data_IF_795701732772
#
_entry.id   IF_795701732772
#
_cell.length_a   1.000
_cell.length_b   1.000
_cell.length_c   1.000
_cell.angle_alpha   90.00
_cell.angle_beta   90.00
_cell.angle_gamma   90.00
#
_symmetry.space_group_name_H-M   'P 1'
#
loop_
_entity.id
_entity.type
_entity.pdbx_description
1 polymer ?
#
# COMPACT_ATOMS: atom_id res chain seq x y z
N UNK A 1 7.14 -3.07 2.53
CA UNK A 1 7.62 -3.94 3.41
C UNK A 1 8.21 -4.15 4.90
N UNK A 2 7.70 -4.99 5.19
CA UNK A 2 8.41 -5.01 7.24
C UNK A 2 9.00 -6.24 7.48
N UNK A 3 9.67 -6.90 6.69
CA UNK A 3 10.23 -7.99 6.83
C UNK A 3 11.30 -8.22 7.04
N UNK A 4 12.35 -7.67 8.92
CA UNK A 4 13.59 -7.89 9.04
C UNK A 4 14.19 -8.97 8.53
N UNK A 5 14.13 -10.23 8.74
CA UNK A 5 14.09 -11.28 8.64
C UNK A 5 14.71 -11.94 7.28
N UNK A 6 14.31 -11.14 5.96
CA UNK A 6 14.05 -11.52 4.35
C UNK A 6 15.29 -11.45 3.91
N UNK A 7 16.80 -11.21 4.69
CA UNK A 7 17.77 -12.01 3.26
C UNK A 7 18.82 -12.71 4.61
N UNK A 8 19.68 -13.71 4.04
CA UNK A 8 20.29 -14.15 4.50
C UNK A 8 21.47 -13.80 5.21
N UNK A 9 21.65 -12.90 5.65
CA UNK A 9 22.65 -12.10 6.52
C UNK A 9 21.45 -11.43 8.09
N UNK A 10 20.05 -11.36 7.77
CA UNK A 10 19.18 -10.98 8.80
C UNK A 10 19.09 -9.59 8.40
N UNK A 11 19.51 -8.35 7.46
CA UNK A 11 19.29 -7.49 7.45
C UNK A 11 18.22 -7.62 6.08
N UNK A 12 17.35 -6.71 6.54
CA UNK A 12 16.33 -5.98 5.75
C UNK A 12 16.30 -5.83 4.03
N UNK A 13 15.70 -6.24 3.41
CA UNK A 13 16.13 -5.56 1.91
C UNK A 13 15.70 -4.71 1.71
N UNK A 14 15.02 -3.90 1.66
CA UNK A 14 14.89 -2.69 1.90
C UNK A 14 15.82 -1.33 3.04
N UNK A 15 16.36 -0.63 2.24
CA UNK A 15 16.70 0.23 2.79
C UNK A 15 16.27 0.51 4.31
N UNK A 16 17.64 0.94 5.51
CA UNK A 16 16.95 1.43 6.83
C UNK A 16 15.70 2.64 6.74
N UNK A 17 16.40 3.16 5.94
CA UNK A 17 15.56 4.71 6.09
C UNK A 17 13.64 4.12 5.51
N UNK A 18 14.15 3.35 4.43
CA UNK A 18 12.67 2.89 3.63
C UNK A 18 12.08 2.57 4.97
N UNK A 19 12.37 1.34 5.81
CA UNK A 19 12.27 0.56 6.85
C UNK A 19 11.04 1.51 8.06
N UNK A 20 12.50 2.95 8.60
CA UNK A 20 11.94 3.32 9.46
C UNK A 20 10.82 4.23 8.95
N UNK A 21 10.43 4.61 7.49
CA UNK A 21 9.19 5.37 7.08
C UNK A 21 8.16 3.90 7.06
N UNK A 22 7.96 3.08 6.54
CA UNK A 22 6.95 1.53 6.69
C UNK A 22 6.90 1.50 7.92
N UNK A 23 7.75 1.46 8.83
CA UNK A 23 7.15 1.02 10.43
C UNK A 23 6.57 1.89 10.82
N UNK A 24 6.61 3.49 10.68
CA UNK A 24 5.96 4.00 11.28
C UNK A 24 4.43 3.86 10.62
N UNK A 25 3.40 4.25 11.90
CA UNK A 25 1.87 3.94 11.46
C UNK A 25 1.10 4.79 10.90
N UNK A 26 1.80 6.47 11.17
CA UNK A 26 1.30 7.65 10.58
C UNK A 26 1.97 7.96 9.11
N UNK A 27 3.09 7.06 8.94
CA UNK A 27 3.37 6.98 7.26
C UNK A 27 2.20 6.44 6.41
N UNK A 28 1.82 4.85 7.02
CA UNK A 28 1.39 4.21 6.56
C UNK A 28 -0.01 4.78 6.55
N UNK A 29 -0.71 5.35 7.36
CA UNK A 29 -2.05 6.15 7.26
C UNK A 29 -2.20 7.30 6.40
N UNK A 30 -0.91 8.32 5.99
CA UNK A 30 -0.71 9.41 5.08
C UNK A 30 -1.00 8.24 3.87
N UNK A 31 -0.06 7.10 3.54
CA UNK A 31 -1.07 6.61 2.32
C UNK A 31 -2.07 5.96 2.27
N UNK A 32 -2.95 5.65 3.12
CA UNK A 32 -4.08 5.46 2.77
C UNK A 32 -5.26 6.23 2.62
N UNK A 33 -4.19 7.35 3.52
CA UNK A 33 -5.35 8.84 3.17
C UNK A 33 -5.07 9.22 1.65
N UNK A 34 -4.22 9.31 1.39
CA UNK A 34 -3.35 9.81 -0.17
C UNK A 34 -4.19 9.27 -1.27
N UNK A 35 -4.55 7.94 -0.93
CA UNK A 35 -4.79 6.70 -2.07
C UNK A 35 -6.72 6.99 -2.33
N UNK A 36 -6.89 8.05 -3.47
CA UNK A 36 -8.05 7.32 -3.82
C UNK A 36 -8.97 6.26 -4.41
N UNK A 37 -9.38 5.40 -3.46
CA UNK A 37 -9.78 4.04 -3.89
C UNK A 37 -10.99 4.21 -4.37
N UNK A 38 -12.08 5.16 -3.88
CA UNK A 38 -13.27 5.55 -4.75
C UNK A 38 -13.19 6.10 -6.50
N UNK A 39 -12.02 6.72 -6.54
CA UNK A 39 -11.90 7.30 -7.81
C UNK A 39 -11.15 6.21 -8.89
N UNK A 40 -10.45 4.94 -8.01
CA UNK A 40 -10.05 4.01 -8.89
C UNK A 40 -11.68 2.80 -8.82
N UNK A 41 -12.28 2.58 -8.30
CA UNK A 41 -13.28 1.68 -8.23
C UNK A 41 -14.56 2.64 -9.59
N UNK A 42 -14.67 3.82 -9.42
CA UNK A 42 -15.31 4.49 -10.65
C UNK A 42 -14.51 4.59 -11.85
N UNK A 43 -13.13 4.94 -12.37
CA UNK A 43 -12.28 4.27 -12.90
C UNK A 43 -11.87 2.91 -13.85
N UNK A 44 -11.61 2.24 -12.93
CA UNK A 44 -11.44 0.72 -13.44
C UNK A 44 -12.54 -0.13 -13.33
N UNK A 45 -13.40 -0.42 -12.33
CA UNK A 45 -14.65 -0.85 -12.12
C UNK A 45 -15.61 -0.25 -12.17
N UNK A 46 -15.73 0.72 -13.05
CA UNK A 46 -17.05 0.99 -13.22
C UNK A 46 -18.36 1.51 -12.64
N UNK A 47 -17.53 1.72 -11.50
CA UNK A 47 -18.72 2.28 -9.97
C UNK A 47 -18.79 0.85 -9.38
N UNK A 48 -18.73 -0.47 -10.25
CA UNK A 48 -19.16 -1.50 -9.23
C UNK A 48 -18.14 -1.94 -8.62
N UNK A 49 -18.20 -1.72 -7.18
CA UNK A 49 -17.22 -1.99 -5.79
C UNK A 49 -17.65 -1.19 -5.03
N UNK A 50 -17.14 -0.99 -3.80
CA UNK A 50 -17.04 -0.84 -2.43
C UNK A 50 -15.50 -0.67 -2.27
N UNK A 51 -14.63 0.38 -1.26
CA UNK A 51 -13.62 0.44 -0.79
C UNK A 51 -13.97 -0.43 0.43
N UNK A 52 -12.83 -1.56 0.71
CA UNK A 52 -12.85 -2.18 1.79
C UNK A 52 -11.80 -1.64 2.94
N UNK A 53 -12.32 -1.63 3.68
CA UNK A 53 -11.40 -1.44 5.26
C UNK A 53 -11.10 -2.22 6.25
N UNK A 54 -11.12 -3.43 5.63
CA UNK A 54 -10.44 -5.07 6.63
C UNK A 54 -10.54 -5.46 5.36
N UNK A 55 -9.34 -7.04 5.82
CA UNK A 55 -9.44 -7.89 4.77
C UNK A 55 -10.57 -9.01 5.01
N UNK A 56 -11.62 -8.95 5.87
CA UNK A 56 -12.80 -9.41 5.62
C UNK A 56 -13.65 -8.71 4.88
N UNK A 57 -14.42 -8.86 4.24
CA UNK A 57 -15.18 -8.08 3.48
C UNK A 57 -16.24 -8.16 4.10
N UNK A 58 -17.76 -7.30 3.79
CA UNK A 58 -18.98 -6.90 4.50
C UNK A 58 -19.40 -9.12 3.87
N UNK A 59 -18.92 -9.36 2.75
CA UNK A 59 -20.04 -10.10 2.03
C UNK A 59 -19.65 -11.56 2.87
N UNK A 60 -18.42 -11.66 3.87
CA UNK A 60 -18.83 -12.66 4.64
C UNK A 60 -19.25 -12.45 6.17
N UNK A 61 -20.51 -11.52 6.27
CA UNK A 61 -21.22 -11.62 7.37
C UNK A 61 -20.86 -11.56 8.70
N UNK A 62 -21.58 -12.71 9.49
CA UNK A 62 -21.07 -12.53 11.02
C UNK A 62 -19.27 -12.52 11.19
N UNK A 63 -18.80 -12.59 10.54
CA UNK A 63 -17.20 -12.66 10.28
C UNK A 63 -16.17 -11.03 9.92
N UNK A 64 -17.50 -10.58 9.41
CA UNK A 64 -17.06 -8.77 9.02
C UNK A 64 -17.54 -8.38 10.31
N UNK A 65 -16.47 -6.85 10.54
CA UNK A 65 -16.39 -6.24 11.51
C UNK A 65 -16.83 -5.10 11.20
N UNK A 66 -18.00 -4.64 11.47
CA UNK A 66 -18.38 -3.08 10.55
C UNK A 66 -17.42 -1.92 11.11
N UNK A 67 -16.97 -2.02 12.05
CA UNK A 67 -16.74 -0.86 13.53
C UNK A 67 -15.24 -0.92 13.03
N UNK A 68 -14.10 -1.07 12.09
CA UNK A 68 -13.14 -1.38 11.86
C UNK A 68 -13.05 0.58 11.33
N UNK A 69 -11.71 1.08 11.67
CA UNK A 69 -11.39 2.66 11.08
C UNK A 69 -11.06 2.41 9.73
N UNK A 70 -11.99 3.38 9.76
CA UNK A 70 -12.23 4.05 7.71
C UNK A 70 -10.99 5.14 8.07
N UNK A 71 -10.19 5.02 6.34
CA UNK A 71 -9.52 5.84 6.75
C UNK A 71 -9.83 6.24 5.20
N UNK A 72 -11.05 7.61 4.79
CA UNK A 72 -11.15 8.66 3.89
C UNK A 72 -10.11 9.04 3.07
N UNK A 73 -10.25 9.39 1.36
CA UNK A 73 -9.40 9.95 0.72
C UNK A 73 -9.66 11.35 1.33
N UNK A 74 -8.44 11.87 1.80
CA UNK A 74 -7.90 13.52 2.32
C UNK A 74 -6.15 13.52 1.59
N UNK A 75 -5.60 13.81 0.82
CA UNK A 75 -4.99 14.55 0.44
C UNK A 75 -3.97 15.43 1.46
N UNK A 76 -4.85 16.17 2.22
CA UNK A 76 -4.72 17.08 3.60
C UNK A 76 -4.33 16.63 4.43
N UNK A 77 -4.98 15.49 4.84
CA UNK A 77 -4.68 14.52 6.26
C UNK A 77 -3.58 13.66 5.88
N UNK A 78 -2.66 13.55 4.87
CA UNK A 78 -2.26 12.59 4.59
C UNK A 78 -0.69 13.98 4.85
N UNK A 79 -1.02 14.91 4.09
CA UNK A 79 0.04 15.70 4.56
C UNK A 79 0.29 16.17 6.21
N UNK A 80 -0.79 16.44 6.78
CA UNK A 80 -0.90 16.22 8.04
C UNK A 80 0.13 15.55 9.31
N UNK A 81 -0.45 14.18 8.73
CA UNK A 81 0.34 13.06 9.05
C UNK A 81 2.05 12.76 8.34
N UNK A 82 2.33 13.44 7.32
CA UNK A 82 3.85 13.29 7.19
C UNK A 82 4.49 14.07 8.21
N UNK A 83 3.94 15.40 8.23
CA UNK A 83 4.52 16.17 8.63
C UNK A 83 4.84 16.39 10.42
N UNK A 84 3.58 15.24 10.73
CA UNK A 84 4.04 15.11 12.11
C UNK A 84 5.42 14.10 12.68
N UNK A 85 5.32 13.46 11.69
CA UNK A 85 6.51 12.74 11.47
C UNK A 85 8.19 13.34 11.33
N UNK A 86 8.10 14.92 10.74
CA UNK A 86 9.08 15.27 10.61
C UNK A 86 9.54 15.80 9.07
N UNK A 87 8.60 14.85 8.39
CA UNK A 87 8.63 15.03 6.50
C UNK A 87 8.40 16.67 6.19
N UNK A 88 8.95 16.92 5.45
CA UNK A 88 9.14 17.88 4.70
C UNK A 88 9.14 18.51 3.20
N UNK A 89 8.30 18.77 2.43
CA UNK A 89 8.60 19.30 1.03
C UNK A 89 9.43 20.60 0.95
N UNK A 90 10.57 19.72 -0.20
CA UNK A 90 11.46 21.09 -0.31
C UNK A 90 10.79 22.10 -1.55
N UNK A 91 11.59 22.71 -2.42
CA UNK A 91 11.21 24.09 -3.14
C UNK A 91 10.66 23.04 -4.52
N UNK A 92 11.05 21.76 -4.56
CA UNK A 92 10.41 21.96 -6.29
C UNK A 92 8.72 20.65 -5.64
N UNK A 93 8.55 20.73 -4.66
CA UNK A 93 7.39 19.87 -3.96
C UNK A 93 7.72 18.61 -3.45
N UNK A 94 9.32 18.10 -3.66
CA UNK A 94 9.19 16.81 -3.50
C UNK A 94 9.30 16.40 -1.56
N UNK A 95 8.95 15.08 -1.48
CA UNK A 95 8.91 14.81 -0.20
C UNK A 95 10.23 14.57 0.89
N UNK A 96 10.63 15.24 1.80
CA UNK A 96 11.95 14.75 2.30
C UNK A 96 11.47 13.80 3.41
N UNK A 97 12.28 12.94 4.14
CA UNK A 97 12.29 12.51 5.25
C UNK A 97 12.89 13.87 6.16
N UNK A 98 12.96 13.59 7.66
CA UNK A 98 13.67 14.20 8.64
C UNK A 98 15.54 14.26 9.00
N UNK A 99 15.92 12.95 7.51
CA UNK A 99 17.00 13.23 7.54
C UNK A 99 17.40 13.15 5.87
N UNK A 100 16.37 14.36 5.18
CA UNK A 100 16.71 15.03 3.95
C UNK A 100 16.51 13.31 2.88
N UNK A 101 16.30 12.40 3.14
CA UNK A 101 16.19 11.57 2.49
C UNK A 101 15.02 11.85 0.86
N UNK A 102 14.83 11.55 0.28
CA UNK A 102 13.78 11.77 -0.94
C UNK A 102 12.55 10.41 -0.87
N UNK A 103 11.22 10.62 -0.57
CA UNK A 103 10.78 9.63 -0.19
C UNK A 103 10.44 9.13 -1.67
N UNK A 104 10.82 8.08 -1.66
CA UNK A 104 10.61 7.16 -3.34
C UNK A 104 10.83 5.93 -2.92
N UNK A 105 9.86 4.92 -3.58
CA UNK A 105 9.63 3.31 -3.05
C UNK A 105 9.24 2.92 -4.58
N UNK A 106 9.45 1.84 -4.68
CA UNK A 106 8.82 0.66 -5.56
C UNK A 106 7.52 0.11 -5.35
N UNK A 107 6.79 0.10 -6.29
CA UNK A 107 5.51 -0.57 -6.19
C UNK A 107 5.33 -1.98 -7.41
N UNK A 108 5.56 -2.81 -6.79
CA UNK A 108 5.43 -4.48 -7.14
C UNK A 108 3.77 -4.73 -7.65
N UNK A 109 3.63 -5.03 -8.77
CA UNK A 109 2.68 -5.38 -9.67
C UNK A 109 2.06 -7.09 -10.38
N UNK A 110 0.95 -7.37 -10.21
CA UNK A 110 0.86 -8.39 -11.26
C UNK A 110 0.91 -7.62 -12.75
N UNK A 111 1.41 -8.20 -13.81
CA UNK A 111 1.36 -8.03 -15.23
C UNK A 111 -0.35 -7.91 -15.54
N UNK A 112 -1.25 -7.15 -15.19
CA UNK A 112 -2.35 -7.45 -15.49
C UNK A 112 -3.36 -5.71 -15.99
N UNK A 113 -4.14 -5.42 -16.85
CA UNK A 113 -4.47 -4.01 -17.63
C UNK A 113 -5.36 -3.47 -15.97
N UNK A 114 -6.31 -4.55 -15.36
CA UNK A 114 -6.24 -3.47 -13.93
C UNK A 114 -5.56 -3.10 -13.44
N UNK A 115 -4.53 -4.14 -12.97
CA UNK A 115 -3.19 -3.91 -11.80
C UNK A 115 -2.71 -2.58 -12.28
N UNK A 116 -2.44 -2.38 -13.82
CA UNK A 116 -1.94 -1.10 -14.15
C UNK A 116 -2.53 0.23 -13.99
N UNK A 117 -4.11 -0.09 -14.07
CA UNK A 117 -4.55 1.53 -13.82
C UNK A 117 -4.26 1.85 -12.68
N UNK A 118 -4.62 1.10 -11.87
CA UNK A 118 -4.44 1.00 -10.49
C UNK A 118 -3.50 1.73 -9.82
N UNK A 119 -2.33 0.69 -9.88
CA UNK A 119 -1.08 1.35 -10.23
C UNK A 119 -0.54 2.80 -10.56
N UNK A 120 -0.51 2.88 -11.61
CA UNK A 120 -1.32 4.40 -12.50
C UNK A 120 -1.35 5.53 -11.83
N UNK A 121 -3.08 4.91 -10.98
CA UNK A 121 -3.90 6.45 -10.53
C UNK A 121 -2.68 6.34 -8.85
N UNK A 122 -2.26 5.19 -8.30
CA UNK A 122 -1.59 5.17 -7.16
C UNK A 122 -0.38 6.15 -7.03
N UNK A 123 0.51 6.17 -8.17
CA UNK A 123 1.71 7.12 -8.74
C UNK A 123 1.33 8.32 -9.17
N UNK A 124 0.12 8.58 -9.40
CA UNK A 124 -0.57 9.68 -9.71
C UNK A 124 -0.88 10.43 -8.12
N UNK A 125 -1.59 10.16 -7.42
CA UNK A 125 -2.10 10.28 -6.20
C UNK A 125 -0.72 10.27 -4.97
N UNK A 126 0.56 9.54 -4.87
CA UNK A 126 1.39 9.59 -4.19
C UNK A 126 2.13 10.75 -4.67
N UNK A 127 2.82 10.50 -6.15
CA UNK A 127 2.80 12.53 -6.70
C UNK A 127 2.36 13.67 -6.00
N UNK A 128 1.28 14.17 -6.05
CA UNK A 128 0.25 15.18 -5.33
C UNK A 128 0.79 15.22 -4.02
N UNK A 129 1.20 14.27 -3.51
CA UNK A 129 1.99 14.22 -1.76
C UNK A 129 3.58 14.47 -2.26
N UNK A 130 4.04 14.26 -2.98
CA UNK A 130 5.67 14.85 -3.63
C UNK A 130 6.20 13.55 -3.11
N UNK A 131 5.15 12.29 -3.02
CA UNK A 131 6.21 10.83 -2.99
C UNK A 131 6.35 10.33 -4.53
N UNK A 132 7.78 9.92 -4.63
CA UNK A 132 8.13 8.98 -6.06
C UNK A 132 7.45 7.65 -5.80
N UNK A 133 6.97 7.31 -6.82
CA UNK A 133 6.60 6.06 -6.17
C UNK A 133 7.11 5.10 -8.23
N UNK A 134 7.94 4.07 -8.32
CA UNK A 134 7.89 3.76 -8.86
C UNK A 134 7.29 2.67 -9.17
N UNK A 135 6.56 1.86 -10.67
CA UNK A 135 5.78 0.71 -10.92
C UNK A 135 6.97 -0.44 -11.52
N UNK A 136 6.96 -1.65 -10.76
CA UNK A 136 7.71 -2.45 -11.49
C UNK A 136 6.21 -3.75 -11.48
N UNK A 137 6.59 -4.24 -12.83
CA UNK A 137 5.45 -5.10 -13.32
C UNK A 137 6.31 -6.77 -13.13
N UNK A 138 5.98 -7.59 -12.85
CA UNK A 138 5.98 -9.15 -12.81
C UNK A 138 4.88 -9.96 -13.20
N UNK A 139 5.19 -11.24 -13.70
CA UNK A 139 4.52 -12.50 -13.70
C UNK A 139 4.21 -13.00 -12.14
N UNK A 140 2.84 -13.75 -12.03
CA UNK A 140 2.47 -13.87 -11.07
C UNK A 140 3.35 -14.73 -10.44
N UNK A 141 4.19 -15.76 -10.34
CA UNK A 141 5.04 -16.69 -9.92
C UNK A 141 6.51 -16.07 -9.71
N UNK A 142 6.67 -14.87 -10.28
CA UNK A 142 7.60 -14.09 -10.16
C UNK A 142 7.13 -12.92 -8.93
N UNK A 143 6.40 -12.28 -8.74
CA UNK A 143 5.71 -11.63 -7.74
C UNK A 143 5.56 -12.36 -6.71
N UNK A 144 4.90 -13.78 -6.32
CA UNK A 144 4.82 -14.46 -5.35
C UNK A 144 6.23 -14.61 -5.08
N UNK A 145 7.35 -15.05 -5.84
CA UNK A 145 8.34 -15.58 -5.52
C UNK A 145 9.08 -14.30 -4.75
N UNK A 146 9.29 -13.09 -5.37
CA UNK A 146 9.51 -11.53 -4.60
C UNK A 146 8.78 -11.52 -3.36
N UNK A 147 7.42 -11.98 -2.84
CA UNK A 147 6.49 -11.47 -1.75
C UNK A 147 6.80 -12.57 -0.92
N UNK A 148 6.61 -13.95 -1.09
CA UNK A 148 6.92 -14.88 -0.04
C UNK A 148 7.99 -15.40 0.13
N UNK A 149 8.94 -15.30 -0.80
CA UNK A 149 11.02 -16.16 -0.61
C UNK A 149 11.57 -14.65 -0.21
N UNK A 150 11.45 -13.82 -1.00
CA UNK A 150 13.19 -13.41 -1.30
C UNK A 150 12.69 -12.44 -0.37
N UNK A 151 11.46 -11.70 -0.36
CA UNK A 151 11.18 -10.40 -0.02
C UNK A 151 11.59 -8.95 -0.58
N UNK A 152 11.99 -9.05 -1.83
CA UNK A 152 12.98 -8.47 -2.48
C UNK A 152 11.40 -6.89 -3.31
N UNK A 153 10.95 -6.41 -2.49
CA UNK A 153 9.79 -5.60 -2.91
C UNK A 153 9.64 -4.07 -1.99
N UNK A 154 9.61 -3.36 -2.07
CA UNK A 154 9.14 -2.24 -1.51
C UNK A 154 7.43 -2.09 -0.58
N UNK A 155 6.72 -2.41 -1.53
CA UNK A 155 5.49 -2.17 -1.91
C UNK A 155 4.80 -2.97 -2.62
N UNK A 156 3.60 -3.64 -2.49
CA UNK A 156 2.98 -4.66 -3.34
C UNK A 156 1.42 -4.48 -3.07
N UNK A 157 0.94 -4.35 -4.48
CA UNK A 157 -1.26 -4.32 -4.48
C UNK A 157 -1.28 -5.86 -4.96
N UNK A 158 -1.86 -6.82 -3.93
CA UNK A 158 -2.44 -7.87 -4.23
C UNK A 158 -3.80 -8.11 -3.87
N UNK A 159 -4.66 -8.92 -4.61
CA UNK A 159 -6.32 -8.96 -4.47
C UNK A 159 -6.03 -10.08 -3.74
N UNK A 160 -7.30 -10.71 -3.06
CA UNK A 160 -7.68 -12.11 -2.46
C UNK A 160 -8.58 -12.29 -2.56
N UNK A 161 -8.78 -13.12 -2.87
CA UNK A 161 -10.29 -13.87 -3.44
C UNK A 161 -10.54 -14.45 -1.56
N UNK A 162 -11.90 -14.09 -1.37
CA UNK A 162 -12.63 -14.62 -0.87
C UNK A 162 -13.61 -16.03 -0.92
N UNK A 163 -13.91 -16.61 -0.73
CA UNK A 163 -14.61 -17.92 -1.08
C UNK A 163 -16.07 -17.89 -0.36
N UNK A 164 -17.24 -18.05 -0.41
CA UNK A 164 -18.34 -18.13 0.32
C UNK A 164 -18.65 -17.00 1.47
N UNK A 165 -19.91 -16.93 2.06
CA UNK A 165 -20.06 -16.55 3.62
C UNK A 165 -19.79 -17.76 4.31
N UNK A 166 -19.89 -18.82 4.32
CA UNK A 166 -19.84 -20.07 4.69
C UNK A 166 -18.01 -20.28 5.58
N UNK A 167 -17.02 -19.55 4.70
CA UNK A 167 -15.68 -20.00 4.77
C UNK A 167 -15.42 -19.06 6.21
N UNK A 168 -14.67 -20.15 6.83
CA UNK A 168 -13.89 -19.31 8.31
C UNK A 168 -12.39 -18.87 7.93
N UNK A 169 -12.39 -17.50 8.19
CA UNK A 169 -11.48 -16.53 7.94
C UNK A 169 -9.84 -17.25 8.36
N UNK A 170 -10.17 -17.93 9.74
CA UNK A 170 -9.27 -17.79 11.06
C UNK A 170 -8.17 -18.66 10.18
N UNK A 171 -7.94 -19.35 9.65
CA UNK A 171 -7.31 -19.90 8.81
C UNK A 171 -6.65 -19.15 7.88
N UNK A 172 -6.88 -17.58 7.74
CA UNK A 172 -5.74 -16.87 6.78
C UNK A 172 -4.97 -16.29 7.40
N UNK A 173 -3.81 -16.62 7.09
CA UNK A 173 -2.63 -16.17 7.83
C UNK A 173 -2.19 -14.51 7.08
N UNK A 174 -2.74 -13.44 8.31
CA UNK A 174 -2.79 -12.11 9.28
C UNK A 174 -1.26 -12.21 8.23
N UNK A 175 -1.42 -11.10 6.91
CA UNK A 175 0.37 -10.50 6.27
C UNK A 175 0.60 -9.95 6.99
#
# INVERSE_FOLDING_TARGET
NLNPESSEDGVPYIEPYKFAWFSDKRFRKAILHGFNRKGIIDAVLFGKGEPLHSIIPPAQGEWHNPNVTKYAYSPERARELLQSIGFAWNSKGQLLDGSGNRVSFNLLLVESANYDQIGITFVENMRDLGIEVRLERADFATLLKRTDNTFDYDMTILGWGSSSAAYDPSGSKAL
#
